data_IF_007920720161
#
_entry.id   IF_007920720161
#
_cell.length_a   1.000
_cell.length_b   1.000
_cell.length_c   1.000
_cell.angle_alpha   90.00
_cell.angle_beta   90.00
_cell.angle_gamma   90.00
#
_symmetry.space_group_name_H-M   'P 1'
#
loop_
_entity.id
_entity.type
_entity.pdbx_description
1 polymer ?
#
# COMPACT_ATOMS: atom_id res chain seq x y z
N UNK A 1 -2.85 7.26 -7.27
CA UNK A 1 -2.28 5.78 -6.77
C UNK A 1 -2.72 4.38 -7.03
N UNK A 2 -3.87 3.90 -6.65
CA UNK A 2 -4.70 2.88 -7.18
C UNK A 2 -4.54 2.64 -8.58
N UNK A 3 -5.18 3.27 -9.64
CA UNK A 3 -5.13 3.63 -10.81
C UNK A 3 -3.88 3.08 -11.28
N UNK A 4 -2.70 3.22 -11.09
CA UNK A 4 -1.76 3.18 -11.41
C UNK A 4 -1.28 2.17 -11.56
N UNK A 5 -1.38 1.74 -9.80
CA UNK A 5 -1.63 0.06 -9.26
C UNK A 5 -1.97 -1.53 -10.37
N UNK A 6 -3.03 -0.30 -11.02
CA UNK A 6 -4.14 -1.37 -11.43
C UNK A 6 -3.56 -1.62 -13.20
N UNK A 7 -3.06 -0.66 -13.65
CA UNK A 7 -2.42 0.03 -15.11
C UNK A 7 -1.15 -1.10 -15.07
N UNK A 8 -0.46 -1.08 -14.20
CA UNK A 8 0.93 -1.98 -13.81
C UNK A 8 0.87 -3.15 -13.88
N UNK A 9 0.12 -3.03 -12.94
CA UNK A 9 -0.29 -5.01 -12.02
C UNK A 9 0.89 -5.36 -11.48
N UNK A 10 1.39 -4.64 -10.45
CA UNK A 10 2.66 -5.61 -9.91
C UNK A 10 1.90 -6.71 -9.00
N UNK A 11 2.66 -7.63 -8.45
CA UNK A 11 2.62 -8.80 -7.55
C UNK A 11 2.03 -7.88 -6.50
N UNK A 12 3.21 -6.92 -5.88
CA UNK A 12 2.58 -6.27 -4.22
C UNK A 12 2.99 -5.03 -4.61
N UNK A 13 1.67 -4.11 -4.21
CA UNK A 13 2.10 -2.60 -4.22
C UNK A 13 2.22 -2.01 -2.65
N UNK A 14 3.35 -1.52 -2.52
CA UNK A 14 2.98 -0.85 -1.35
C UNK A 14 3.08 1.07 -1.42
N UNK A 15 2.45 1.34 -0.38
CA UNK A 15 2.15 2.62 -0.78
C UNK A 15 2.52 3.44 0.65
N UNK A 16 3.33 4.74 0.31
CA UNK A 16 4.39 5.00 1.12
C UNK A 16 3.98 7.14 1.20
N UNK A 17 4.62 7.18 1.99
CA UNK A 17 4.33 8.91 2.14
C UNK A 17 3.13 9.62 2.12
N UNK A 18 2.79 8.65 3.12
CA UNK A 18 0.97 8.71 3.96
C UNK A 18 0.84 10.38 5.08
N UNK A 19 -0.21 10.47 4.80
CA UNK A 19 -0.57 11.92 5.87
C UNK A 19 -1.37 10.88 7.08
N UNK A 20 -1.25 11.50 8.46
CA UNK A 20 -1.78 11.33 9.46
C UNK A 20 -3.39 11.08 9.36
N UNK A 21 -3.55 11.23 8.41
CA UNK A 21 -5.47 11.03 8.04
C UNK A 21 -5.59 9.72 7.99
N UNK A 22 -4.63 8.93 7.68
CA UNK A 22 -4.65 7.51 7.02
C UNK A 22 -4.37 6.55 8.30
N UNK A 23 -5.62 6.08 8.75
CA UNK A 23 -4.96 5.05 9.63
C UNK A 23 -4.92 4.12 8.99
N UNK A 24 -3.73 3.38 9.69
CA UNK A 24 -3.25 2.17 8.77
C UNK A 24 -3.84 0.81 8.84
N UNK A 25 -4.64 0.63 9.81
CA UNK A 25 -5.27 -0.79 9.64
C UNK A 25 -6.87 -0.48 9.20
N UNK A 26 -7.30 0.71 9.06
CA UNK A 26 -9.09 0.99 8.67
C UNK A 26 -8.75 1.19 7.37
N UNK A 27 -7.32 2.02 6.77
CA UNK A 27 -7.53 1.99 5.61
C UNK A 27 -6.75 0.85 4.67
N UNK A 28 -5.88 -0.11 5.53
CA UNK A 28 -5.54 -1.13 4.62
C UNK A 28 -6.92 -2.31 4.26
N UNK A 29 -7.51 -2.01 5.17
CA UNK A 29 -9.15 -3.34 5.18
C UNK A 29 -10.16 -2.55 3.58
N UNK A 30 -10.00 -1.37 3.62
CA UNK A 30 -10.55 -1.46 2.01
C UNK A 30 -9.27 -0.84 1.13
N UNK A 31 -8.00 -1.34 1.17
CA UNK A 31 -7.33 -1.50 -0.42
C UNK A 31 -7.85 -2.74 -0.52
N UNK A 32 -7.44 -2.68 -2.20
CA UNK A 32 -7.99 -4.27 -2.74
C UNK A 32 -6.34 -5.05 -2.35
N UNK A 33 -7.02 -6.69 -3.01
CA UNK A 33 -5.84 -7.35 -2.27
C UNK A 33 -4.49 -7.24 -3.01
N UNK A 34 -3.31 -7.41 -2.80
CA UNK A 34 -2.05 -7.04 -2.96
C UNK A 34 -1.74 -5.68 -3.07
N UNK A 35 -2.11 -4.82 -2.18
CA UNK A 35 -1.63 -2.99 -2.44
C UNK A 35 -2.08 -3.16 -0.45
N UNK A 36 -1.20 -2.74 0.11
CA UNK A 36 -1.00 -2.33 1.96
C UNK A 36 -0.19 -0.81 1.16
N UNK A 37 0.03 -0.08 2.64
CA UNK A 37 0.37 0.87 2.98
C UNK A 37 1.66 0.33 4.45
N UNK A 38 2.94 1.18 3.51
CA UNK A 38 4.21 1.12 4.20
C UNK A 38 3.74 1.28 5.25
N UNK A 39 4.82 0.90 6.31
CA UNK A 39 4.91 1.28 8.16
C UNK A 39 6.77 1.58 7.61
N UNK A 40 7.30 2.24 9.48
CA UNK A 40 8.87 2.23 9.10
C UNK A 40 9.25 0.79 9.80
N UNK A 41 10.30 0.43 9.13
CA UNK A 41 11.15 -0.62 9.29
C UNK A 41 10.45 -1.74 8.40
N UNK A 42 9.49 -1.51 7.33
CA UNK A 42 8.92 -2.51 6.64
C UNK A 42 10.06 -3.10 5.63
N UNK A 43 10.43 -4.08 5.61
CA UNK A 43 11.92 -5.25 4.85
C UNK A 43 10.83 -6.09 3.55
N UNK A 44 11.17 -6.00 2.04
CA UNK A 44 10.90 -6.35 1.41
C UNK A 44 12.29 -7.46 0.43
N UNK A 45 12.32 -8.71 1.77
CA UNK A 45 12.99 -9.38 1.07
C UNK A 45 12.98 -9.64 -0.57
N UNK A 46 14.29 -9.37 -1.23
CA UNK A 46 14.50 -9.73 -2.68
C UNK A 46 14.83 -11.44 -2.42
#
# INVERSE_FOLDING_TARGET
ALELAEKVKPRRTYLTHVSHHLDYEKTNARLPPGVELSYDGLRIPF
#
